data_IF_395780704294
#
_entry.id   IF_395780704294
#
_cell.length_a   1.000
_cell.length_b   1.000
_cell.length_c   1.000
_cell.angle_alpha   90.00
_cell.angle_beta   90.00
_cell.angle_gamma   90.00
#
_symmetry.space_group_name_H-M   'P 1'
#
loop_
_entity.id
_entity.type
_entity.pdbx_description
1 polymer ?
#
# COMPACT_ATOMS: atom_id res chain seq x y z
N UNK A 1 -26.12 -46.02 0.03
CA UNK A 1 -24.78 -47.07 -0.64
C UNK A 1 -24.19 -46.66 -1.75
N UNK A 2 -23.25 -45.65 -1.83
CA UNK A 2 -22.52 -45.43 -3.11
C UNK A 2 -21.12 -45.31 -2.82
N UNK A 3 -20.30 -46.46 -3.48
CA UNK A 3 -18.86 -46.36 -3.31
C UNK A 3 -18.56 -45.13 -4.15
N UNK A 4 -17.57 -44.38 -3.81
CA UNK A 4 -16.61 -43.67 -4.91
C UNK A 4 -15.25 -43.92 -4.54
N UNK A 5 -14.76 -44.90 -6.26
CA UNK A 5 -14.06 -45.01 -6.32
C UNK A 5 -12.81 -44.34 -6.85
N UNK A 6 -11.43 -44.87 -5.85
CA UNK A 6 -10.18 -44.18 -5.66
C UNK A 6 -9.37 -44.29 -6.55
N UNK A 7 -9.36 -43.69 -7.65
CA UNK A 7 -7.66 -43.41 -8.95
C UNK A 7 -6.87 -43.52 -8.78
N UNK A 8 -5.69 -44.29 -7.76
CA UNK A 8 -4.18 -44.16 -8.21
C UNK A 8 -3.79 -43.79 -9.41
N UNK A 9 -3.14 -42.51 -9.33
CA UNK A 9 -2.26 -42.28 -10.47
C UNK A 9 -0.76 -42.67 -9.94
N UNK A 10 -0.42 -43.58 -10.54
CA UNK A 10 0.77 -44.38 -10.19
C UNK A 10 1.68 -44.00 -11.70
N UNK A 11 2.90 -43.91 -11.22
CA UNK A 11 3.82 -43.44 -12.85
C UNK A 11 4.29 -42.22 -13.21
N UNK A 12 5.29 -41.88 -13.65
CA UNK A 12 6.46 -42.06 -14.02
C UNK A 12 7.88 -41.85 -13.54
N UNK A 13 8.83 -42.47 -13.32
CA UNK A 13 10.02 -42.07 -13.48
C UNK A 13 10.77 -41.89 -14.20
N UNK A 14 11.42 -40.78 -14.56
CA UNK A 14 12.72 -40.29 -15.60
C UNK A 14 13.91 -39.87 -14.98
N UNK A 15 14.74 -40.80 -14.72
CA UNK A 15 15.90 -40.27 -14.23
C UNK A 15 16.87 -39.53 -15.57
N UNK A 16 16.98 -38.76 -15.59
CA UNK A 16 18.60 -38.11 -16.13
C UNK A 16 19.46 -37.52 -15.31
N UNK A 17 20.74 -38.26 -15.65
CA UNK A 17 21.71 -38.05 -14.93
C UNK A 17 22.40 -37.37 -16.26
N UNK A 18 22.62 -36.29 -16.11
CA UNK A 18 24.32 -35.69 -17.04
C UNK A 18 24.76 -34.85 -15.66
N UNK A 19 26.01 -35.73 -15.63
CA UNK A 19 27.44 -35.02 -15.46
C UNK A 19 28.23 -33.49 -15.55
N UNK A 20 28.86 -32.88 -14.97
CA UNK A 20 29.72 -32.15 -15.56
C UNK A 20 29.46 -30.41 -16.22
N UNK A 21 30.00 -29.36 -15.74
CA UNK A 21 30.73 -29.00 -15.32
C UNK A 21 31.56 -27.50 -15.10
N UNK A 22 32.48 -27.29 -14.72
CA UNK A 22 33.26 -25.91 -14.57
C UNK A 22 33.02 -24.85 -13.83
N UNK A 23 33.32 -24.45 -12.18
CA UNK A 23 33.85 -23.41 -11.58
C UNK A 23 34.50 -22.86 -12.57
N UNK A 24 33.97 -21.22 -12.79
CA UNK A 24 34.55 -20.26 -13.11
C UNK A 24 33.97 -19.26 -12.65
N UNK A 25 34.77 -19.43 -11.21
CA UNK A 25 35.50 -17.96 -10.76
C UNK A 25 35.40 -16.37 -11.52
N UNK A 26 34.20 -15.73 -11.88
CA UNK A 26 34.36 -14.30 -12.56
C UNK A 26 34.36 -13.48 -11.72
N UNK A 27 34.91 -12.82 -11.11
CA UNK A 27 35.76 -11.52 -10.37
C UNK A 27 35.15 -10.32 -11.51
N UNK A 28 34.11 -9.84 -11.92
CA UNK A 28 34.17 -8.79 -12.59
C UNK A 28 33.74 -7.61 -12.16
N UNK A 29 34.95 -7.00 -11.89
CA UNK A 29 34.62 -5.55 -11.23
C UNK A 29 33.50 -4.82 -12.18
N UNK A 30 32.63 -4.71 -11.73
CA UNK A 30 31.64 -3.81 -12.76
C UNK A 30 31.87 -2.50 -12.00
N UNK A 31 32.65 -1.62 -13.02
CA UNK A 31 32.48 -0.37 -13.12
C UNK A 31 31.20 0.37 -13.02
N UNK A 32 30.67 0.71 -11.84
CA UNK A 32 29.36 1.41 -11.63
C UNK A 32 29.05 2.71 -12.79
N UNK A 33 28.39 2.73 -13.95
CA UNK A 33 28.24 4.07 -14.68
C UNK A 33 27.09 4.09 -13.67
N UNK A 34 26.85 5.63 -13.80
CA UNK A 34 25.53 6.30 -13.38
C UNK A 34 24.59 6.37 -13.83
N UNK A 35 23.88 5.29 -13.74
CA UNK A 35 22.39 4.99 -14.99
C UNK A 35 21.34 6.50 -14.22
N UNK A 36 21.07 7.24 -14.95
CA UNK A 36 20.04 8.16 -14.68
C UNK A 36 18.43 7.00 -14.15
N UNK A 37 18.50 7.10 -12.89
CA UNK A 37 17.68 6.55 -12.64
C UNK A 37 16.14 7.18 -12.85
N UNK A 38 15.37 6.23 -12.61
CA UNK A 38 13.92 6.54 -13.14
C UNK A 38 13.01 6.66 -11.48
N UNK A 39 12.53 8.05 -11.52
CA UNK A 39 11.77 8.54 -10.59
C UNK A 39 11.20 7.36 -9.61
N UNK A 40 10.61 6.36 -10.18
CA UNK A 40 9.96 5.36 -9.81
C UNK A 40 11.31 4.74 -8.73
N UNK A 41 12.12 4.32 -8.65
CA UNK A 41 13.20 3.55 -8.51
C UNK A 41 13.42 4.41 -6.95
N UNK A 42 13.61 5.40 -7.30
CA UNK A 42 14.49 6.23 -6.43
C UNK A 42 13.28 6.64 -5.18
N UNK A 43 11.63 6.47 -5.28
CA UNK A 43 10.54 6.37 -4.45
C UNK A 43 10.72 5.09 -3.57
N UNK A 44 11.26 3.78 -4.30
CA UNK A 44 11.05 2.54 -3.60
C UNK A 44 12.30 2.57 -2.75
N UNK A 45 13.44 2.91 -2.97
CA UNK A 45 14.46 2.93 -2.06
C UNK A 45 14.19 3.65 -0.32
N UNK A 46 13.36 4.78 -0.25
CA UNK A 46 13.23 5.27 0.44
C UNK A 46 12.26 4.53 2.11
N UNK A 47 11.57 3.51 1.41
CA UNK A 47 10.94 2.73 2.21
C UNK A 47 11.59 1.39 3.07
N UNK A 48 12.74 1.52 3.64
CA UNK A 48 13.66 0.49 4.57
C UNK A 48 12.75 -0.33 5.34
N UNK A 49 12.30 -0.67 5.22
CA UNK A 49 11.85 -2.06 6.24
C UNK A 49 11.10 -1.44 8.08
N UNK A 50 10.36 -0.27 7.73
CA UNK A 50 9.21 -0.48 9.04
C UNK A 50 8.05 -1.04 8.55
N UNK A 51 8.01 -1.84 9.14
CA UNK A 51 6.49 -2.76 9.17
C UNK A 51 5.61 -1.44 9.36
N UNK A 52 4.97 -1.05 8.61
CA UNK A 52 3.46 0.02 8.76
C UNK A 52 2.74 -0.64 10.05
N UNK A 53 1.98 0.50 10.13
CA UNK A 53 1.29 0.58 11.29
C UNK A 53 -0.24 0.47 10.19
N UNK A 54 -0.96 -1.54 10.34
CA UNK A 54 -2.36 -1.21 10.08
C UNK A 54 -3.06 -0.44 10.71
N UNK A 55 -4.26 0.23 10.16
CA UNK A 55 -5.20 1.12 11.34
C UNK A 55 -6.38 1.20 9.88
N UNK A 56 -7.57 1.09 11.07
CA UNK A 56 -9.21 1.59 10.41
C UNK A 56 -9.29 2.87 10.60
N UNK A 57 -9.83 3.29 9.18
CA UNK A 57 -9.85 5.05 9.22
C UNK A 57 -11.77 5.05 8.55
N UNK A 58 -12.10 6.03 8.91
CA UNK A 58 -13.30 6.30 8.05
C UNK A 58 -12.92 7.78 7.32
N UNK A 59 -13.24 7.48 5.64
CA UNK A 59 -13.34 8.65 5.13
C UNK A 59 -14.70 9.08 5.22
N UNK A 60 -15.40 10.95 4.97
CA UNK A 60 -16.49 11.20 5.04
C UNK A 60 -17.05 11.19 3.28
N UNK A 61 -18.14 11.42 3.11
CA UNK A 61 -18.64 11.21 1.69
C UNK A 61 -18.20 12.81 1.11
N UNK A 62 -18.03 13.37 1.85
CA UNK A 62 -17.49 14.75 0.71
C UNK A 62 -15.57 15.11 1.46
N UNK A 63 -15.09 15.86 0.63
CA UNK A 63 -13.94 16.51 0.96
C UNK A 63 -14.32 18.27 1.34
N UNK A 64 -12.87 18.39 1.97
CA UNK A 64 -13.50 19.93 2.35
C UNK A 64 -12.24 20.71 1.78
N UNK A 65 -12.11 22.00 1.45
CA UNK A 65 -11.21 22.52 1.26
C UNK A 65 -10.34 23.02 2.43
N UNK A 66 -8.93 22.35 2.74
CA UNK A 66 -8.19 22.97 3.96
C UNK A 66 -7.04 23.80 3.08
N UNK A 67 -6.55 25.05 4.35
CA UNK A 67 -5.41 25.46 4.42
C UNK A 67 -4.31 25.14 4.66
N UNK A 68 -3.03 24.71 3.76
CA UNK A 68 -1.55 24.42 4.17
C UNK A 68 -1.24 25.49 3.40
N UNK A 69 0.34 25.18 3.10
CA UNK A 69 0.57 25.98 1.85
C UNK A 69 0.11 26.92 0.95
N UNK A 70 -1.22 26.02 0.43
CA UNK A 70 -2.56 26.83 -0.50
C UNK A 70 -3.20 25.81 0.00
N UNK A 71 -4.59 26.59 -0.48
CA UNK A 71 -5.70 25.96 -0.53
C UNK A 71 -5.68 24.63 -1.22
N UNK A 72 -6.28 23.75 -0.33
CA UNK A 72 -6.33 22.06 -1.18
C UNK A 72 -7.39 21.43 -0.89
N UNK A 73 -8.10 20.60 -1.50
CA UNK A 73 -8.99 19.53 -1.23
C UNK A 73 -8.39 18.52 -0.45
N UNK A 74 -8.84 18.56 0.84
CA UNK A 74 -8.44 17.08 1.61
C UNK A 74 -9.76 16.74 2.04
N UNK A 75 -9.64 15.57 2.61
CA UNK A 75 -10.78 13.98 3.43
C UNK A 75 -10.99 14.66 4.48
N UNK A 76 -11.74 13.90 4.96
CA UNK A 76 -12.67 13.92 6.24
C UNK A 76 -12.44 12.81 6.75
N UNK A 77 -11.47 12.68 7.91
CA UNK A 77 -11.63 11.41 8.27
C UNK A 77 -11.52 11.30 10.11
N UNK A 78 -11.73 9.98 9.90
CA UNK A 78 -12.26 9.65 11.81
C UNK A 78 -10.58 8.35 11.85
N UNK A 79 -10.19 8.24 12.58
CA UNK A 79 -8.62 7.84 12.84
C UNK A 79 -9.40 5.83 13.57
N UNK A 80 -10.22 6.47 14.61
CA UNK A 80 -11.06 5.31 15.06
C UNK A 80 -12.50 5.21 14.31
N UNK A 81 -13.30 4.39 14.48
CA UNK A 81 -15.05 4.29 14.24
C UNK A 81 -15.59 4.84 15.38
N UNK A 82 -15.25 5.32 16.74
CA UNK A 82 -15.60 5.71 18.04
C UNK A 82 -15.16 7.36 18.30
N UNK A 83 -14.41 7.91 17.61
CA UNK A 83 -14.14 9.25 16.84
C UNK A 83 -15.50 10.02 16.60
N UNK A 84 -15.40 10.87 17.76
CA UNK A 84 -17.00 11.81 17.79
C UNK A 84 -16.57 12.70 16.32
N UNK A 85 -15.43 13.22 16.14
CA UNK A 85 -14.43 14.38 15.35
C UNK A 85 -14.31 14.25 14.34
N UNK A 86 -14.16 14.87 13.01
CA UNK A 86 -14.02 14.39 11.64
C UNK A 86 -12.30 15.44 11.70
N UNK A 87 -11.29 14.77 10.90
CA UNK A 87 -10.02 15.52 10.76
C UNK A 87 -9.65 15.56 9.52
N UNK A 88 -8.78 16.88 9.17
CA UNK A 88 -9.04 17.35 8.05
C UNK A 88 -7.29 16.44 7.49
N UNK A 89 -7.18 15.58 6.56
CA UNK A 89 -5.89 14.75 6.04
C UNK A 89 -5.93 14.96 4.48
N UNK A 90 -4.36 15.80 4.68
CA UNK A 90 -3.76 16.40 3.63
C UNK A 90 -2.79 15.57 3.04
N UNK A 91 -2.83 14.39 3.75
CA UNK A 91 -1.66 13.27 2.74
C UNK A 91 -3.25 12.56 1.73
N UNK A 92 -2.10 11.82 0.93
CA UNK A 92 -3.26 10.74 -0.27
C UNK A 92 -3.10 9.61 0.33
N UNK A 93 -4.19 8.66 0.04
CA UNK A 93 -4.11 7.50 0.56
C UNK A 93 -3.60 6.74 -0.70
N UNK A 94 -2.35 6.18 -1.29
CA UNK A 94 -2.12 5.36 -2.26
C UNK A 94 -2.88 4.42 -2.56
N UNK A 95 -3.79 4.28 -3.70
CA UNK A 95 -4.06 2.83 -4.33
C UNK A 95 -5.77 2.96 -3.85
N UNK A 96 -6.32 4.16 -3.37
CA UNK A 96 -8.00 4.80 -2.99
C UNK A 96 -7.87 5.60 -3.98
N UNK A 97 -9.09 5.38 -4.69
CA UNK A 97 -9.85 6.09 -5.77
C UNK A 97 -11.15 6.22 -5.04
N UNK A 98 -11.08 8.03 -4.50
CA UNK A 98 -12.51 8.37 -3.84
C UNK A 98 -13.69 9.20 -4.99
N UNK A 99 -14.69 8.66 -4.47
CA UNK A 99 -15.98 9.27 -5.29
C UNK A 99 -16.71 9.78 -3.95
N UNK A 100 -17.07 11.43 -4.50
CA UNK A 100 -17.68 11.92 -3.76
C UNK A 100 -19.36 11.14 -3.20
N UNK A 101 -19.86 11.29 -2.26
CA UNK A 101 -21.76 10.89 -1.78
C UNK A 101 -21.29 9.94 -1.57
N UNK A 102 -20.10 9.15 -1.12
CA UNK A 102 -19.95 7.79 -0.69
C UNK A 102 -18.65 8.05 0.81
N UNK A 103 -19.54 7.67 1.71
CA UNK A 103 -18.70 6.97 3.06
C UNK A 103 -17.83 5.82 3.10
N UNK A 104 -16.57 5.93 3.46
CA UNK A 104 -15.90 4.86 3.36
C UNK A 104 -15.16 4.48 5.11
N UNK A 105 -15.16 2.96 4.74
CA UNK A 105 -14.71 2.54 6.26
C UNK A 105 -13.48 1.90 5.32
N UNK A 106 -12.03 2.07 5.73
CA UNK A 106 -10.81 1.68 5.28
C UNK A 106 -9.95 0.61 6.21
N UNK A 107 -9.48 0.09 5.63
CA UNK A 107 -7.93 -0.83 6.22
C UNK A 107 -6.32 -0.15 5.65
N UNK A 108 -6.10 0.79 6.21
CA UNK A 108 -4.68 1.26 5.54
C UNK A 108 -3.35 0.97 6.38
N UNK A 109 -2.46 0.62 5.76
CA UNK A 109 -1.15 0.92 6.20
C UNK A 109 -0.53 2.46 6.38
N UNK A 110 -0.27 2.58 7.42
CA UNK A 110 0.35 3.92 7.77
C UNK A 110 1.83 3.54 7.70
N UNK A 111 2.66 4.11 7.09
CA UNK A 111 4.12 4.01 6.78
C UNK A 111 4.91 4.98 7.20
N UNK A 112 5.93 5.05 7.92
CA UNK A 112 6.96 6.30 8.74
C UNK A 112 7.96 6.56 7.58
N UNK A 113 8.10 7.71 7.37
CA UNK A 113 9.44 8.22 6.52
C UNK A 113 10.43 8.27 6.99
N UNK A 114 11.59 8.13 6.65
CA UNK A 114 12.83 8.08 7.05
C UNK A 114 13.50 9.71 5.91
N UNK A 115 14.41 10.90 6.79
CA UNK A 115 14.48 11.75 6.57
C UNK A 115 13.66 12.51 5.89
N UNK A 116 13.00 13.11 6.08
CA UNK A 116 11.63 13.70 5.23
C UNK A 116 12.25 15.24 5.59
N UNK A 117 12.02 15.43 4.58
CA UNK A 117 11.57 17.61 4.65
C UNK A 117 11.34 17.96 5.26
N UNK A 118 11.09 19.22 6.09
CA UNK A 118 10.52 20.16 6.92
C UNK A 118 8.99 20.28 6.97
N UNK A 119 8.75 20.38 5.43
CA UNK A 119 7.52 21.24 4.75
C UNK A 119 6.87 19.50 4.21
N UNK A 120 7.40 18.59 4.36
CA UNK A 120 6.43 17.49 3.40
C UNK A 120 5.99 16.20 4.87
N UNK A 121 5.27 15.30 4.75
CA UNK A 121 4.52 14.66 5.58
C UNK A 121 5.37 13.51 5.86
N UNK A 122 5.42 13.21 7.18
CA UNK A 122 6.32 12.09 7.98
C UNK A 122 5.60 10.79 7.89
N UNK A 123 4.04 10.69 7.48
CA UNK A 123 3.53 9.39 6.82
C UNK A 123 3.03 9.39 5.84
N UNK A 124 2.54 7.93 5.01
CA UNK A 124 2.31 7.68 4.02
C UNK A 124 1.25 6.64 4.46
N UNK A 125 0.21 6.87 3.87
CA UNK A 125 -1.25 5.73 3.79
C UNK A 125 -0.93 5.02 2.63
N UNK A 126 -1.01 3.94 2.90
CA UNK A 126 -1.67 2.89 1.36
C UNK A 126 -2.80 1.88 1.52
N UNK A 127 -3.38 2.09 0.94
CA UNK A 127 -5.18 1.08 0.78
C UNK A 127 -4.31 -0.03 1.14
N UNK A 128 -4.89 -0.74 2.23
CA UNK A 128 -5.22 -2.46 2.00
C UNK A 128 -6.28 -3.18 1.70
N UNK A 129 -7.69 -2.25 2.27
CA UNK A 129 -8.62 -3.30 2.02
C UNK A 129 -9.98 -2.01 1.86
N UNK A 130 -10.70 -1.75 0.94
CA UNK A 130 -11.90 -1.43 1.44
C UNK A 130 -13.05 -2.45 2.13
N UNK A 131 -13.19 -1.89 3.32
CA UNK A 131 -14.05 -3.16 4.19
C UNK A 131 -15.28 -2.05 4.37
N UNK A 132 -15.92 -1.11 3.98
CA UNK A 132 -17.26 -0.47 3.68
C UNK A 132 -16.87 0.22 2.82
N UNK A 133 -17.88 0.52 1.51
CA UNK A 133 -18.77 1.73 1.29
C UNK A 133 -20.15 2.17 1.25
N UNK A 134 -20.56 2.99 1.55
CA UNK A 134 -21.69 3.41 1.53
C UNK A 134 -22.25 4.59 0.85
N UNK A 135 -23.23 4.81 0.06
CA UNK A 135 -24.05 5.58 -0.31
C UNK A 135 -24.62 6.31 1.33
N UNK A 136 -24.06 7.60 1.00
CA UNK A 136 -25.03 8.22 2.14
C UNK A 136 -23.82 10.04 2.92
N UNK A 137 -24.74 10.52 2.97
CA UNK A 137 -24.08 11.86 3.67
C UNK A 137 -23.73 11.93 5.04
N UNK A 138 -22.25 12.00 5.44
CA UNK A 138 -21.31 11.68 6.51
C UNK A 138 -22.03 13.29 7.20
N UNK A 139 -22.07 12.63 8.94
CA UNK A 139 -22.60 13.52 9.64
C UNK A 139 -21.46 13.81 10.46
N UNK A 140 -22.05 15.57 10.80
CA UNK A 140 -21.31 16.12 12.20
C UNK A 140 -19.81 16.72 11.03
N UNK A 141 -19.80 16.77 9.87
CA UNK A 141 -18.75 17.41 9.49
C UNK A 141 -18.47 18.72 9.28
N UNK A 142 -17.62 19.76 9.47
CA UNK A 142 -17.12 20.96 9.74
C UNK A 142 -17.25 21.80 8.36
#
# INVERSE_FOLDING_TARGET
>A
MKQYSMRRYLNIYALIMVSFGCIQCHTSNRVVTPQKGNSAEISAQIFTDKKGVDMKITVASETRTGFGVAPQSCFLVKYSPEASSWQYMYDTIEGFEYESGYEYVLLVNRLERKNVPQDASKYVYRLKKILNKQKKHSEGMP
#
